data_IF_202286366164
#
_entry.id   IF_202286366164
#
_cell.length_a   1.000
_cell.length_b   1.000
_cell.length_c   1.000
_cell.angle_alpha   90.00
_cell.angle_beta   90.00
_cell.angle_gamma   90.00
#
_symmetry.space_group_name_H-M   'P 1'
#
loop_
_entity.id
_entity.type
_entity.pdbx_description
1 polymer ?
#
# COMPACT_ATOMS: atom_id res chain seq x y z
N UNK A 1 -6.73 -4.94 -3.16
CA UNK A 1 -5.26 -4.57 -2.42
C UNK A 1 -4.68 -4.12 -3.68
N UNK A 2 -3.97 -3.22 -3.77
CA UNK A 2 -3.30 -2.86 -4.52
C UNK A 2 -2.06 -2.87 -4.40
N UNK A 3 -1.43 -3.77 -5.25
CA UNK A 3 0.17 -4.32 -5.05
C UNK A 3 0.00 -5.70 -3.80
N UNK A 4 -0.68 -6.40 -4.53
CA UNK A 4 -1.32 -7.36 -3.01
C UNK A 4 0.19 -8.51 -2.76
N UNK A 5 0.88 -8.35 -3.74
CA UNK A 5 1.94 -9.47 -3.68
C UNK A 5 1.78 -10.80 -3.59
N UNK A 6 2.66 -11.86 -2.87
CA UNK A 6 1.75 -12.90 -2.55
C UNK A 6 0.12 -13.47 -2.16
N UNK A 7 -0.62 -12.26 -2.00
CA UNK A 7 -2.13 -11.73 -1.92
C UNK A 7 -1.78 -12.60 0.31
N UNK A 8 -0.91 -12.39 1.08
CA UNK A 8 -0.98 -12.52 2.29
C UNK A 8 -1.56 -11.74 3.00
N UNK A 9 -1.98 -10.49 3.09
CA UNK A 9 -2.99 -9.57 3.51
C UNK A 9 -4.39 -10.05 3.14
N UNK A 10 -4.59 -10.07 2.04
CA UNK A 10 -6.31 -10.64 1.65
C UNK A 10 -6.50 -11.95 2.27
N UNK A 11 -5.37 -12.85 2.00
CA UNK A 11 -5.94 -13.84 3.06
C UNK A 11 -6.24 -13.77 4.19
N UNK A 12 -5.06 -13.45 4.90
CA UNK A 12 -5.21 -12.52 6.22
C UNK A 12 -6.62 -12.13 6.84
N UNK A 13 -7.52 -11.15 5.78
CA UNK A 13 -8.54 -10.63 5.93
C UNK A 13 -9.39 -11.60 5.86
N UNK A 14 -9.46 -12.49 4.75
CA UNK A 14 -10.60 -13.85 4.80
C UNK A 14 -10.41 -14.57 5.85
N UNK A 15 -9.83 -14.86 6.22
CA UNK A 15 -9.37 -15.67 7.53
C UNK A 15 -10.26 -15.22 9.10
N UNK A 16 -9.58 -13.54 9.02
CA UNK A 16 -10.14 -13.20 10.50
C UNK A 16 -11.90 -12.67 9.82
N UNK A 17 -12.54 -12.78 8.64
CA UNK A 17 -13.38 -11.97 8.05
C UNK A 17 -14.74 -12.79 8.20
N UNK A 18 -14.26 -14.11 7.64
CA UNK A 18 -15.30 -15.01 6.95
C UNK A 18 -16.28 -15.63 8.16
N UNK A 19 -16.37 -15.17 9.14
CA UNK A 19 -17.11 -15.83 10.45
C UNK A 19 -18.55 -14.34 10.08
N UNK A 20 -17.65 -12.87 10.25
CA UNK A 20 -18.67 -12.12 9.91
C UNK A 20 -19.15 -11.37 8.54
N UNK A 21 -18.48 -11.60 7.72
CA UNK A 21 -18.84 -11.32 6.50
C UNK A 21 -18.50 -12.55 5.22
N UNK A 22 -19.33 -13.66 5.59
CA UNK A 22 -18.83 -15.08 5.08
C UNK A 22 -18.76 -14.57 3.44
N UNK A 23 -19.52 -13.73 2.63
CA UNK A 23 -19.90 -13.27 1.68
C UNK A 23 -19.20 -11.73 0.43
N UNK A 24 -18.25 -11.87 1.63
CA UNK A 24 -16.80 -10.44 1.10
C UNK A 24 -16.37 -11.45 -0.39
N UNK A 25 -16.10 -10.65 -1.06
CA UNK A 25 -15.28 -10.64 -2.24
C UNK A 25 -14.16 -10.09 -2.63
N UNK A 26 -13.11 -10.40 -2.15
CA UNK A 26 -11.35 -9.95 -1.93
C UNK A 26 -10.98 -9.89 -3.60
N UNK A 27 -10.06 -9.03 -3.98
CA UNK A 27 -9.38 -8.45 -5.54
C UNK A 27 -7.93 -8.36 -4.84
N UNK A 28 -6.74 -8.89 -5.20
CA UNK A 28 -5.86 -8.25 -4.99
C UNK A 28 -5.04 -8.33 -6.87
N UNK A 29 -4.28 -6.68 -6.78
CA UNK A 29 -4.09 -6.32 -8.13
C UNK A 29 -2.56 -6.44 -7.68
N UNK A 30 -1.94 -6.97 -8.91
CA UNK A 30 -0.13 -7.13 -8.65
C UNK A 30 0.21 -7.10 -10.33
N UNK A 31 1.25 -6.06 -10.67
CA UNK A 31 1.65 -6.04 -11.83
C UNK A 31 3.26 -6.69 -11.89
N UNK A 32 3.65 -7.39 -10.94
CA UNK A 32 5.00 -8.22 -10.89
C UNK A 32 4.70 -9.57 -11.04
N UNK A 33 4.97 -10.50 -12.36
CA UNK A 33 5.10 -11.83 -12.53
C UNK A 33 6.11 -12.45 -11.79
N UNK A 34 6.81 -12.26 -11.31
CA UNK A 34 7.37 -13.13 -10.22
C UNK A 34 6.86 -13.25 -8.93
N UNK A 35 5.80 -12.56 -8.21
CA UNK A 35 4.43 -13.19 -7.36
C UNK A 35 3.57 -13.96 -7.66
N UNK A 36 3.68 -13.95 -8.80
CA UNK A 36 2.57 -14.98 -9.48
C UNK A 36 2.97 -16.84 -9.46
N UNK A 37 4.21 -16.72 -9.29
CA UNK A 37 4.78 -18.37 -9.27
C UNK A 37 4.44 -19.02 -7.61
N UNK A 38 4.54 -17.99 -7.05
CA UNK A 38 4.62 -17.88 -5.10
C UNK A 38 3.46 -17.87 -4.79
N UNK A 39 2.17 -18.10 -5.53
CA UNK A 39 0.63 -18.30 -5.55
C UNK A 39 0.07 -19.77 -5.69
N UNK A 40 0.92 -20.67 -4.42
CA UNK A 40 0.26 -21.58 -3.93
C UNK A 40 -1.04 -21.72 -3.37
N UNK A 41 -2.18 -21.24 -4.30
CA UNK A 41 -3.50 -20.88 -3.98
C UNK A 41 -4.05 -22.36 -3.88
N UNK A 42 -4.44 -21.94 -2.45
CA UNK A 42 -5.41 -22.97 -2.23
C UNK A 42 -6.95 -22.94 -2.97
N UNK A 43 -7.38 -22.66 -4.30
CA UNK A 43 -8.94 -22.48 -4.05
C UNK A 43 -9.69 -22.27 -3.50
N UNK A 44 -9.81 -23.72 -2.75
CA UNK A 44 -10.72 -24.29 -2.75
C UNK A 44 -11.02 -23.17 -1.30
N UNK A 45 -10.16 -23.32 -0.48
CA UNK A 45 -9.89 -22.33 0.69
C UNK A 45 -10.19 -20.87 0.62
N UNK A 46 -9.59 -20.12 -0.22
CA UNK A 46 -9.83 -19.03 -1.04
C UNK A 46 -10.71 -18.61 -1.74
N UNK A 47 -12.03 -19.17 -2.10
CA UNK A 47 -12.92 -18.96 -3.02
C UNK A 47 -13.18 -17.81 -3.12
N UNK A 48 -13.58 -16.87 -2.20
CA UNK A 48 -13.54 -15.05 -2.83
C UNK A 48 -12.35 -14.54 -2.72
N UNK A 49 -11.37 -15.02 -2.92
CA UNK A 49 -10.36 -14.65 -3.76
C UNK A 49 -9.76 -14.17 -5.62
N UNK A 50 -9.92 -12.87 -5.30
CA UNK A 50 -9.64 -13.44 -6.93
C UNK A 50 -8.13 -12.31 -7.50
N UNK A 51 -7.90 -12.58 -8.36
CA UNK A 51 -6.81 -11.74 -8.74
C UNK A 51 -6.53 -11.10 -10.26
N UNK A 52 -6.00 -9.60 -10.36
CA UNK A 52 -6.03 -9.04 -11.42
C UNK A 52 -4.08 -9.19 -11.59
N UNK A 53 -3.79 -9.42 -12.49
CA UNK A 53 -2.51 -9.83 -13.09
C UNK A 53 -2.40 -8.30 -13.99
N UNK A 54 -1.88 -7.26 -13.54
CA UNK A 54 -2.08 -5.86 -14.45
C UNK A 54 -1.75 -4.76 -13.89
N UNK A 55 -1.67 -3.71 -14.42
CA UNK A 55 -1.32 -2.07 -13.95
C UNK A 55 -2.77 -1.80 -12.79
N UNK A 56 -2.65 -1.34 -12.03
CA UNK A 56 -3.61 -0.25 -11.47
C UNK A 56 -4.18 0.37 -12.22
N UNK A 57 -3.57 1.52 -12.87
CA UNK A 57 -3.64 2.09 -13.88
C UNK A 57 -4.98 1.77 -14.86
N UNK A 58 -5.07 0.81 -15.11
CA UNK A 58 -5.36 -0.02 -16.42
C UNK A 58 -7.10 -0.97 -15.09
N UNK A 59 -6.90 -1.00 -13.94
CA UNK A 59 -8.14 -1.25 -13.14
C UNK A 59 -9.04 -0.33 -13.31
N UNK A 60 -10.60 -0.92 -13.07
CA UNK A 60 -11.74 -0.29 -12.45
C UNK A 60 -12.25 -0.99 -10.97
N UNK A 61 -12.09 -0.01 -10.12
CA UNK A 61 -12.98 -0.04 -8.96
C UNK A 61 -14.35 0.23 -8.91
N UNK A 62 -15.03 -1.36 -8.65
CA UNK A 62 -16.36 -0.87 -8.62
C UNK A 62 -17.19 -1.71 -7.30
N UNK A 63 -17.90 -0.51 -6.48
CA UNK A 63 -18.74 -1.23 -5.38
C UNK A 63 -17.67 -1.78 -4.16
N UNK A 64 -16.90 -0.55 -4.17
CA UNK A 64 -15.27 -1.09 -3.11
C UNK A 64 -15.54 -0.68 -1.78
N UNK A 65 -16.29 -1.35 -0.52
CA UNK A 65 -16.09 -1.53 0.55
C UNK A 65 -15.01 -0.74 1.07
N UNK A 66 -14.06 -1.46 1.08
CA UNK A 66 -12.48 -1.85 1.30
C UNK A 66 -11.57 -1.11 0.06
N UNK A 67 -10.63 -0.05 -0.26
CA UNK A 67 -9.28 -0.81 -0.52
C UNK A 67 -7.77 -0.57 0.28
N UNK A 68 -7.20 -1.11 0.04
CA UNK A 68 -5.73 -1.55 0.67
C UNK A 68 -4.98 -0.79 -0.14
N UNK A 69 -3.50 -0.40 0.33
CA UNK A 69 -2.23 -0.28 -0.60
C UNK A 69 -0.65 0.07 0.38
N UNK A 70 -0.35 -1.26 0.72
CA UNK A 70 0.75 -1.41 1.65
C UNK A 70 1.89 -1.41 0.78
N UNK A 71 3.02 -0.09 1.02
CA UNK A 71 4.05 -0.01 0.52
C UNK A 71 4.06 0.17 -1.05
N UNK A 72 2.81 0.52 -1.89
CA UNK A 72 3.09 -0.32 -3.18
C UNK A 72 2.72 1.67 -3.79
N UNK A 73 2.33 2.70 -3.39
CA UNK A 73 2.09 3.93 -3.53
C UNK A 73 3.25 4.64 -4.27
N UNK A 74 4.47 4.03 -3.61
CA UNK A 74 5.95 4.53 -3.53
C UNK A 74 6.46 4.19 -5.17
N UNK A 75 6.24 3.20 -5.35
CA UNK A 75 6.51 2.51 -6.73
C UNK A 75 6.59 3.40 -7.91
N UNK A 76 5.04 3.95 -7.74
CA UNK A 76 3.83 4.25 -8.87
C UNK A 76 4.75 5.53 -9.53
N UNK A 77 5.04 5.81 -10.74
CA UNK A 77 5.00 7.56 -11.06
C UNK A 77 4.42 8.40 -10.41
N UNK A 78 4.96 9.21 -9.76
CA UNK A 78 4.31 10.50 -9.10
C UNK A 78 3.07 11.34 -9.71
N UNK A 79 3.40 11.64 -11.24
CA UNK A 79 2.29 11.88 -12.42
C UNK A 79 1.34 11.34 -12.54
N UNK A 80 1.32 9.85 -11.72
CA UNK A 80 -0.08 8.63 -12.14
C UNK A 80 -0.62 9.08 -10.76
N UNK A 81 -0.20 9.03 -9.65
CA UNK A 81 -0.68 8.59 -8.44
C UNK A 81 -1.99 9.63 -8.21
N UNK A 82 -2.30 10.93 -8.44
CA UNK A 82 -3.51 11.38 -8.29
C UNK A 82 -4.85 11.00 -9.20
N UNK A 83 -4.43 10.66 -10.24
CA UNK A 83 -5.51 9.61 -11.09
C UNK A 83 -5.75 8.50 -10.73
N UNK A 84 -4.56 7.84 -9.76
CA UNK A 84 -5.06 6.24 -9.70
C UNK A 84 -5.93 6.56 -8.09
N UNK A 85 -5.37 7.50 -6.92
CA UNK A 85 -6.14 7.77 -5.94
C UNK A 85 -7.47 8.45 -6.72
N UNK A 86 -8.25 9.26 -7.35
CA UNK A 86 -9.47 9.38 -7.92
C UNK A 86 -10.22 8.75 -8.60
N UNK A 87 -9.59 7.47 -8.92
CA UNK A 87 -10.06 6.03 -9.22
C UNK A 87 -10.47 5.15 -7.85
N UNK A 88 -9.62 5.00 -7.29
CA UNK A 88 -9.69 4.56 -5.90
C UNK A 88 -10.89 5.01 -5.06
N UNK A 89 -11.29 6.37 -5.03
CA UNK A 89 -11.90 7.05 -4.24
C UNK A 89 -13.44 7.00 -5.43
N UNK A 90 -13.17 7.15 -6.70
CA UNK A 90 -14.37 6.63 -7.21
C UNK A 90 -15.58 5.58 -6.89
N UNK A 91 -14.02 4.59 -7.05
CA UNK A 91 -14.53 2.94 -6.79
C UNK A 91 -15.22 2.54 -5.83
N UNK A 92 -15.31 3.59 -4.49
CA UNK A 92 -15.45 3.05 -3.65
C UNK A 92 -16.79 3.64 -3.12
N UNK A 93 -17.57 2.68 -2.60
CA UNK A 93 -18.82 3.04 -1.39
C UNK A 93 -18.69 4.44 -0.97
N UNK A 94 -19.84 5.16 -0.43
CA UNK A 94 -20.33 6.07 0.60
C UNK A 94 -20.06 5.59 1.38
N UNK A 95 -18.95 6.24 2.56
CA UNK A 95 -19.10 5.90 4.17
C UNK A 95 -17.79 4.30 3.40
N UNK A 96 -17.54 3.94 2.30
CA UNK A 96 -15.97 3.47 2.38
C UNK A 96 -14.50 3.84 2.70
N UNK A 97 -13.52 2.94 2.98
CA UNK A 97 -12.73 3.54 2.91
C UNK A 97 -11.35 2.91 2.09
N UNK A 98 -10.23 3.94 2.16
CA UNK A 98 -8.92 3.33 1.47
C UNK A 98 -7.69 3.11 2.67
N UNK A 99 -7.56 2.49 3.10
CA UNK A 99 -6.23 2.15 4.07
C UNK A 99 -4.64 1.94 3.47
N UNK A 100 -3.74 2.97 3.82
CA UNK A 100 -2.24 3.10 2.99
C UNK A 100 -1.48 2.63 4.03
N UNK A 101 -0.39 2.51 3.59
CA UNK A 101 1.26 2.70 4.39
C UNK A 101 2.04 2.97 2.98
N UNK A 102 3.09 4.14 3.63
CA UNK A 102 3.85 4.71 2.47
C UNK A 102 5.05 4.84 3.21
N UNK A 103 6.31 4.81 2.69
CA UNK A 103 7.32 5.63 3.02
C UNK A 103 7.31 6.85 2.63
N UNK A 104 7.85 8.31 3.73
CA UNK A 104 8.03 8.97 2.99
C UNK A 104 9.10 9.94 3.32
N UNK A 105 9.58 11.08 2.97
CA UNK A 105 10.90 11.85 3.31
C UNK A 105 10.43 13.12 3.76
N UNK A 106 10.95 13.26 4.92
CA UNK A 106 10.78 15.02 5.62
C UNK A 106 11.87 16.12 4.17
N UNK A 107 11.13 17.34 4.79
CA UNK A 107 11.57 18.43 4.04
C UNK A 107 13.08 18.89 4.63
N UNK A 108 13.01 18.33 6.09
CA UNK A 108 14.26 19.39 6.85
C UNK A 108 14.60 17.82 6.56
N UNK A 109 16.16 18.25 6.59
CA UNK A 109 17.37 17.22 6.40
C UNK A 109 17.36 16.97 7.48
N UNK A 110 18.00 17.77 9.18
CA UNK A 110 18.07 17.01 10.07
C UNK A 110 17.65 16.17 10.81
N UNK A 111 15.84 15.98 10.44
CA UNK A 111 15.05 15.35 10.19
C UNK A 111 15.14 14.27 9.60
N UNK A 112 15.21 14.56 8.76
CA UNK A 112 15.60 12.85 7.64
C UNK A 112 16.42 12.23 7.60
N UNK A 113 18.12 13.34 8.29
CA UNK A 113 19.21 12.39 8.42
C UNK A 113 18.86 11.56 9.85
N UNK A 114 18.11 12.03 10.99
CA UNK A 114 17.96 11.50 12.10
C UNK A 114 16.94 9.68 11.58
N UNK A 115 15.78 9.97 11.20
CA UNK A 115 14.98 9.07 10.83
C UNK A 115 15.58 8.13 10.32
N UNK A 116 16.51 8.08 9.55
CA UNK A 116 17.07 7.44 8.08
C UNK A 116 18.38 6.62 9.40
N UNK A 117 19.08 7.34 10.13
CA UNK A 117 20.33 6.55 10.89
C UNK A 117 19.42 5.58 12.30
N UNK A 118 18.56 5.99 12.74
CA UNK A 118 17.52 5.49 13.80
C UNK A 118 16.76 4.39 13.01
N UNK A 119 16.28 4.32 11.94
CA UNK A 119 16.34 3.18 11.51
C UNK A 119 17.16 2.77 10.78
N UNK A 120 18.06 2.81 10.52
CA UNK A 120 19.54 1.35 10.36
C UNK A 120 19.80 0.85 11.23
N UNK A 121 19.63 1.30 12.41
CA UNK A 121 20.15 1.02 13.41
C UNK A 121 19.07 0.15 14.42
N UNK A 122 18.15 0.45 13.81
CA UNK A 122 17.13 -0.69 14.24
C UNK A 122 17.21 -1.70 13.13
N UNK A 123 17.77 -1.63 11.77
CA UNK A 123 18.04 -2.92 10.65
C UNK A 123 19.15 -3.68 11.36
N UNK A 124 19.91 -2.61 11.87
CA UNK A 124 21.31 -3.54 12.36
C UNK A 124 20.61 -5.12 13.31
N UNK A 125 19.97 -4.84 14.00
CA UNK A 125 19.50 -5.89 14.72
C UNK A 125 19.42 -6.90 14.30
N UNK A 126 19.11 -7.26 12.89
CA UNK A 126 18.91 -8.24 11.58
C UNK A 126 19.55 -8.42 11.03
N UNK A 127 19.95 -7.27 10.36
CA UNK A 127 20.92 -7.10 8.70
C UNK A 127 22.34 -6.55 9.40
N UNK A 128 23.25 -7.59 8.23
CA UNK A 128 24.64 -6.66 8.44
C UNK A 128 24.37 -5.06 7.60
N UNK A 129 25.60 -4.16 7.74
CA UNK A 129 25.71 -2.97 7.48
C UNK A 129 25.56 -3.09 5.57
N UNK A 130 26.33 -4.08 5.04
CA UNK A 130 26.13 -4.52 3.48
C UNK A 130 24.68 -4.86 3.08
N UNK A 131 23.96 -5.59 3.58
CA UNK A 131 22.32 -5.72 3.15
C UNK A 131 21.94 -4.79 3.37
N UNK A 132 22.13 -3.67 4.36
CA UNK A 132 21.10 -2.67 4.55
C UNK A 132 21.14 -1.69 3.25
N UNK A 133 22.41 -1.23 3.33
CA UNK A 133 23.34 -0.93 1.89
C UNK A 133 22.70 -0.85 1.05
N UNK A 134 23.07 -2.05 0.54
CA UNK A 134 22.42 -2.87 -0.76
C UNK A 134 21.24 -2.56 -1.28
N UNK A 135 20.38 -2.48 0.28
CA UNK A 135 18.74 -2.71 -0.53
C UNK A 135 18.85 -1.29 -0.79
N UNK A 136 19.27 -0.32 0.15
CA UNK A 136 18.66 1.07 -0.17
C UNK A 136 19.57 1.33 -1.26
N UNK A 137 20.52 0.98 -1.84
CA UNK A 137 20.90 1.32 -3.65
C UNK A 137 19.52 0.52 -4.65
N UNK A 138 19.69 -0.59 -4.27
CA UNK A 138 18.60 -1.38 -5.38
C UNK A 138 17.16 -0.41 -5.19
N UNK A 139 16.35 -0.13 -3.84
CA UNK A 139 15.14 0.55 -3.65
C UNK A 139 15.35 2.17 -4.27
N UNK A 140 16.64 2.85 -4.52
CA UNK A 140 16.71 4.48 -4.46
C UNK A 140 15.83 3.99 -6.03
N UNK A 141 16.87 3.99 -6.93
CA UNK A 141 15.96 3.63 -8.41
C UNK A 141 14.76 3.41 -8.76
N UNK A 142 14.58 2.45 -7.92
CA UNK A 142 12.60 2.14 -7.59
C UNK A 142 11.92 3.33 -7.19
N UNK A 143 11.64 3.34 -5.75
CA UNK A 143 11.11 4.02 -4.75
C UNK A 143 11.20 5.86 -5.23
N UNK A 144 9.56 6.18 -5.32
CA UNK A 144 9.74 8.06 -5.60
C UNK A 144 8.89 7.92 -4.68
N UNK A 145 9.56 8.52 -3.29
CA UNK A 145 8.98 8.84 -2.19
C UNK A 145 8.24 10.11 -2.34
N UNK A 146 7.31 10.66 -1.72
CA UNK A 146 6.48 12.19 -1.66
C UNK A 146 6.85 12.43 0.17
N UNK A 147 6.73 13.72 0.54
CA UNK A 147 6.20 13.86 1.87
C UNK A 147 4.75 13.60 2.86
N UNK A 148 4.98 13.01 3.74
CA UNK A 148 3.32 13.08 4.01
C UNK A 148 2.23 13.74 4.00
N UNK A 149 2.47 15.70 3.87
CA UNK A 149 1.81 16.36 3.25
C UNK A 149 1.16 16.09 1.97
N UNK A 150 2.54 16.21 0.94
CA UNK A 150 1.97 15.83 -0.58
C UNK A 150 1.08 14.49 -0.69
N UNK A 151 1.62 13.73 -0.22
CA UNK A 151 0.24 12.08 0.32
C UNK A 151 -1.21 12.53 0.31
N UNK A 152 -1.42 13.62 1.77
CA UNK A 152 -2.58 13.86 2.29
C UNK A 152 -3.24 15.14 1.57
N UNK A 153 -2.41 15.76 0.48
CA UNK A 153 -2.84 16.56 -0.65
C UNK A 153 -3.72 15.75 -1.60
N UNK A 154 -2.65 15.06 -1.83
CA UNK A 154 -3.04 14.05 -3.25
C UNK A 154 -4.72 13.61 -2.78
N UNK A 155 -4.58 12.76 -1.47
CA UNK A 155 -6.31 12.35 -1.26
C UNK A 155 -7.29 13.34 -0.86
N UNK A 156 -6.99 14.38 -0.31
CA UNK A 156 -7.99 15.06 0.23
C UNK A 156 -8.41 16.21 -1.30
N UNK A 157 -7.54 16.05 -2.30
CA UNK A 157 -7.46 16.67 -3.40
C UNK A 157 -8.90 15.62 -4.30
N UNK A 158 -9.14 14.25 -4.18
CA UNK A 158 -9.81 13.39 -4.54
C UNK A 158 -10.91 13.09 -3.48
N UNK A 159 -10.79 14.16 -2.83
CA UNK A 159 -12.49 14.00 -2.01
C UNK A 159 -12.29 13.42 -0.75
N UNK A 160 -10.84 12.88 -0.24
CA UNK A 160 -10.81 11.79 0.95
C UNK A 160 -11.06 12.83 2.29
N UNK A 161 -11.42 12.17 3.41
CA UNK A 161 -11.16 12.77 4.52
C UNK A 161 -9.94 11.45 5.16
N UNK A 162 -8.44 12.01 5.66
CA UNK A 162 -7.60 11.50 6.20
C UNK A 162 -7.67 11.31 7.19
N UNK A 163 -7.19 10.81 8.35
CA UNK A 163 -6.97 10.27 9.70
C UNK A 163 -5.31 9.44 9.88
N UNK A 164 -4.81 10.04 9.92
CA UNK A 164 -3.66 8.69 10.27
C UNK A 164 -3.37 8.16 11.45
N UNK A 165 -3.38 6.59 11.60
CA UNK A 165 -3.29 6.04 12.79
C UNK A 165 -2.36 5.39 13.14
N UNK A 166 -0.81 5.63 12.53
CA UNK A 166 0.37 5.12 12.65
C UNK A 166 1.60 5.93 11.90
N UNK A 167 2.67 6.11 13.07
CA UNK A 167 3.76 6.79 12.23
C UNK A 167 5.02 5.82 12.84
N UNK A 168 5.64 5.62 11.93
CA UNK A 168 6.89 5.09 12.81
C UNK A 168 8.27 5.23 12.09
N UNK A 169 9.34 6.03 12.64
CA UNK A 169 10.55 6.45 11.66
C UNK A 169 9.93 7.48 10.59
N UNK A 170 9.85 7.28 9.13
CA UNK A 170 9.37 7.99 7.62
C UNK A 170 8.33 6.68 7.06
N UNK A 171 8.25 6.18 7.94
CA UNK A 171 6.82 5.48 7.35
C UNK A 171 5.62 5.62 8.37
N UNK A 172 4.72 6.30 7.43
CA UNK A 172 2.89 6.03 7.84
C UNK A 172 1.84 5.12 7.47
N UNK A 173 1.07 5.14 8.23
CA UNK A 173 -0.17 4.26 7.77
C UNK A 173 -1.31 5.25 8.22
N UNK A 174 -2.14 5.38 7.53
CA UNK A 174 -3.73 6.40 7.80
C UNK A 174 -4.92 5.78 6.86
N UNK A 175 -6.00 5.97 7.40
CA UNK A 175 -6.96 5.48 7.14
C UNK A 175 -7.76 6.38 6.21
N UNK A 176 -7.99 6.92 5.09
CA UNK A 176 -8.77 7.85 4.15
C UNK A 176 -10.12 7.17 4.15
N UNK A 177 -11.30 8.09 4.47
CA UNK A 177 -12.87 8.07 4.43
C UNK A 177 -13.70 8.63 3.21
N UNK A 178 -14.02 7.62 2.25
CA UNK A 178 -15.18 8.68 1.33
C UNK A 178 -16.58 8.75 2.04
N UNK A 179 -16.94 10.38 2.20
CA UNK A 179 -18.13 10.67 2.66
C UNK A 179 -19.30 10.69 1.95
#
# INVERSE_FOLDING_TARGET
DIGCSTGKLLKGMIEQNQVHIPNAQYTGIEIEDDFYGDYNFDEEKYQQLSYYKGDVRDYSFNNCSLITSIFTLQFMSPKDRQEVLNKVYNGLNTGGAFIFSEKTFSCNPKIQDMMTFTFYDYKRKYFSDKEILDKEVQLRHMMKLNTKTEIYDMLNKAGFEVHNFWQNFNFIGAIALKK
#
